data_IF_798923708094
#
_entry.id   IF_798923708094
#
_cell.length_a   1.000
_cell.length_b   1.000
_cell.length_c   1.000
_cell.angle_alpha   90.00
_cell.angle_beta   90.00
_cell.angle_gamma   90.00
#
_symmetry.space_group_name_H-M   'P 1'
#
loop_
_entity.id
_entity.type
_entity.pdbx_description
1 polymer ?
#
# COMPACT_ATOMS: atom_id res chain seq x y z
N UNK A 1 -11.71 8.19 -5.08
CA UNK A 1 -10.95 6.98 -4.59
C UNK A 1 -11.13 5.97 -5.50
N UNK A 2 -9.68 5.20 -5.16
CA UNK A 2 -9.31 4.30 -5.85
C UNK A 2 -10.23 3.44 -7.25
N UNK A 3 -11.34 3.17 -6.21
CA UNK A 3 -12.44 2.77 -7.02
C UNK A 3 -13.18 3.58 -8.45
N UNK A 4 -13.02 4.72 -8.43
CA UNK A 4 -13.56 5.75 -9.34
C UNK A 4 -12.48 5.38 -10.41
N UNK A 5 -11.35 5.75 -10.24
CA UNK A 5 -10.18 5.02 -11.13
C UNK A 5 -10.32 4.08 -12.05
N UNK A 6 -10.07 2.95 -11.41
CA UNK A 6 -10.57 1.66 -11.66
C UNK A 6 -12.08 1.91 -12.57
N UNK A 7 -13.46 2.05 -12.17
CA UNK A 7 -14.25 2.09 -12.79
C UNK A 7 -14.08 2.93 -14.75
N UNK A 8 -13.43 3.62 -14.32
CA UNK A 8 -13.11 4.91 -15.52
C UNK A 8 -12.08 4.58 -16.57
N UNK A 9 -11.14 3.59 -16.24
CA UNK A 9 -9.99 3.16 -16.92
C UNK A 9 -9.63 1.54 -17.25
N UNK A 10 -11.03 0.85 -16.42
CA UNK A 10 -11.37 -0.85 -17.20
C UNK A 10 -12.56 -0.92 -17.30
N UNK A 11 -13.70 -0.11 -18.11
CA UNK A 11 -15.06 0.04 -18.18
C UNK A 11 -16.01 -1.35 -18.65
N UNK A 12 -14.90 -2.15 -19.94
CA UNK A 12 -15.56 -3.02 -20.21
C UNK A 12 -14.58 -3.67 -20.81
N UNK A 13 -14.05 -5.16 -19.96
CA UNK A 13 -13.86 -6.37 -20.49
C UNK A 13 -12.05 -6.50 -21.08
N UNK A 14 -11.52 -6.20 -20.39
CA UNK A 14 -10.71 -8.12 -20.36
C UNK A 14 -9.94 -8.79 -18.71
N UNK A 15 -10.69 -8.40 -18.09
CA UNK A 15 -10.48 -8.53 -16.50
C UNK A 15 -10.69 -9.15 -15.99
N UNK A 16 -9.58 -10.54 -15.56
CA UNK A 16 -9.99 -11.66 -14.98
C UNK A 16 -10.84 -11.69 -13.67
N UNK A 17 -11.66 -12.55 -13.48
CA UNK A 17 -11.55 -12.90 -12.50
C UNK A 17 -11.50 -12.47 -11.25
N UNK A 18 -10.49 -12.28 -10.96
CA UNK A 18 -9.96 -11.42 -10.01
C UNK A 18 -10.37 -10.09 -9.88
N UNK A 19 -10.26 -8.87 -10.98
CA UNK A 19 -10.80 -7.70 -10.72
C UNK A 19 -12.07 -7.87 -10.62
N UNK A 20 -13.32 -8.73 -11.62
CA UNK A 20 -14.40 -8.92 -10.66
C UNK A 20 -14.52 -8.91 -9.53
N UNK A 21 -13.54 -9.79 -8.44
CA UNK A 21 -14.12 -9.91 -7.77
C UNK A 21 -13.64 -8.59 -6.68
N UNK A 22 -12.12 -7.95 -7.16
CA UNK A 22 -11.62 -6.77 -6.60
C UNK A 22 -12.81 -5.51 -7.09
N UNK A 23 -13.36 -5.48 -7.82
CA UNK A 23 -14.48 -5.02 -8.46
C UNK A 23 -15.70 -4.90 -6.62
N UNK A 24 -16.54 -5.91 -7.58
CA UNK A 24 -17.23 -6.49 -6.06
C UNK A 24 -17.55 -6.15 -4.83
N UNK A 25 -16.20 -6.47 -4.11
CA UNK A 25 -14.93 -5.96 -2.75
C UNK A 25 -15.41 -4.43 -2.47
N UNK A 26 -15.12 -3.91 -3.27
CA UNK A 26 -14.97 -2.31 -3.55
C UNK A 26 -16.77 -1.87 -3.58
N UNK A 27 -17.36 -2.30 -4.22
CA UNK A 27 -18.83 -2.41 -4.35
C UNK A 27 -19.51 -2.78 -3.03
N UNK A 28 -18.85 -3.25 -2.21
CA UNK A 28 -19.87 -4.00 -0.91
C UNK A 28 -19.29 -3.07 0.20
N UNK A 29 -18.40 -2.32 -0.21
CA UNK A 29 -18.42 -1.43 1.09
C UNK A 29 -16.78 -2.05 2.18
N UNK A 30 -16.51 -2.79 1.83
CA UNK A 30 -15.10 -3.41 2.31
C UNK A 30 -14.07 -2.32 2.13
N UNK A 31 -13.11 -2.24 2.50
CA UNK A 31 -11.43 -1.94 1.91
C UNK A 31 -11.11 -2.52 1.03
N UNK A 32 -10.87 -2.82 -0.48
CA UNK A 32 -10.61 -3.41 -0.79
C UNK A 32 -9.18 -4.07 -0.87
N UNK A 33 -8.84 -2.90 -0.92
CA UNK A 33 -6.82 -3.02 -0.81
C UNK A 33 -6.77 -3.99 0.79
N UNK A 34 -7.24 -4.07 1.42
CA UNK A 34 -6.86 -4.51 2.68
C UNK A 34 -7.26 -5.95 2.28
N UNK A 35 -8.44 -6.27 1.70
CA UNK A 35 -8.65 -7.81 1.57
C UNK A 35 -7.75 -8.30 0.79
N UNK A 36 -7.38 -7.35 -0.55
CA UNK A 36 -6.26 -8.03 -1.42
C UNK A 36 -5.01 -8.10 -0.61
N UNK A 37 -4.21 -7.83 0.44
CA UNK A 37 -3.01 -7.92 1.33
C UNK A 37 -3.61 -9.40 2.26
N UNK A 38 -5.11 -9.97 2.51
CA UNK A 38 -5.37 -11.10 3.24
C UNK A 38 -5.42 -11.92 2.52
N UNK A 39 -6.23 -11.78 1.00
CA UNK A 39 -6.54 -12.77 0.28
C UNK A 39 -5.57 -13.55 -0.74
N UNK A 40 -5.04 -12.34 -1.41
CA UNK A 40 -3.93 -12.57 -2.25
C UNK A 40 -2.24 -13.08 -1.79
N UNK A 41 -2.34 -11.99 -0.67
CA UNK A 41 -0.52 -11.67 -0.78
C UNK A 41 -0.78 -12.18 0.85
N UNK A 42 -1.72 -13.21 1.79
CA UNK A 42 -1.74 -13.67 2.49
C UNK A 42 -1.02 -13.40 4.12
N UNK A 43 -1.25 -11.91 3.94
CA UNK A 43 -0.78 -11.14 5.19
C UNK A 43 -1.99 -11.49 6.60
N UNK A 44 -1.34 -10.99 7.68
CA UNK A 44 -2.39 -10.40 8.70
C UNK A 44 -2.36 -8.92 8.55
N UNK A 45 -3.65 -8.80 8.19
CA UNK A 45 -3.91 -7.14 7.68
C UNK A 45 -5.71 -6.80 8.59
N UNK A 46 -5.22 -5.60 8.62
CA UNK A 46 -6.38 -4.92 9.95
C UNK A 46 -6.23 -3.40 8.79
N UNK A 47 -7.74 -3.14 8.34
CA UNK A 47 -7.96 -1.68 7.74
C UNK A 47 -7.95 -0.92 9.29
N UNK A 48 -7.62 0.23 9.06
CA UNK A 48 -7.28 1.19 10.32
C UNK A 48 -8.12 2.61 9.79
N UNK A 49 -8.51 3.07 8.55
CA UNK A 49 -8.55 4.45 8.09
C UNK A 49 -10.55 4.69 8.13
N UNK A 50 -10.95 3.87 8.85
CA UNK A 50 -12.33 4.56 9.36
C UNK A 50 -12.40 4.55 10.90
N UNK A 51 -11.39 4.30 11.81
CA UNK A 51 -11.26 4.85 13.34
C UNK A 51 -11.65 6.19 13.90
N UNK A 52 -11.71 7.34 12.72
CA UNK A 52 -11.90 8.47 13.01
C UNK A 52 -10.18 9.08 13.97
N UNK A 53 -9.40 8.19 13.88
CA UNK A 53 -8.37 8.69 14.25
C UNK A 53 -7.40 9.45 13.50
N UNK A 54 -6.99 10.59 13.10
CA UNK A 54 -6.48 11.10 12.30
C UNK A 54 -4.37 10.70 12.03
N UNK A 55 -4.39 9.59 13.04
CA UNK A 55 -2.51 9.09 13.55
C UNK A 55 -2.23 7.83 12.90
N UNK A 56 -3.69 7.20 12.54
CA UNK A 56 -2.90 6.08 11.70
C UNK A 56 -3.41 5.77 10.07
N UNK A 57 -2.28 5.48 9.62
CA UNK A 57 -2.55 4.78 8.10
C UNK A 57 -3.34 3.92 8.29
N UNK A 58 -3.75 3.87 6.72
CA UNK A 58 -5.21 3.33 6.51
C UNK A 58 -5.21 1.78 5.97
N UNK A 59 -3.95 0.80 6.21
CA UNK A 59 -3.57 -0.30 6.71
C UNK A 59 -2.54 -1.00 7.30
N UNK A 60 -2.54 -1.22 8.56
CA UNK A 60 -1.73 -2.50 8.67
C UNK A 60 -1.58 -3.57 8.64
N UNK A 61 -0.24 -4.08 8.29
CA UNK A 61 0.08 -5.20 7.47
C UNK A 61 1.05 -5.86 8.79
N UNK A 62 0.72 -7.24 9.31
CA UNK A 62 1.65 -8.43 9.88
C UNK A 62 2.18 -9.13 9.32
N UNK A 63 3.55 -9.40 9.53
CA UNK A 63 4.04 -10.96 9.11
C UNK A 63 4.67 -11.24 10.09
N UNK A 64 4.51 -12.84 10.94
CA UNK A 64 5.13 -13.56 12.17
C UNK A 64 6.07 -14.06 11.66
N UNK A 65 6.66 -14.88 10.69
CA UNK A 65 7.63 -15.53 9.78
C UNK A 65 8.88 -14.73 9.76
N UNK A 66 9.03 -13.64 9.13
CA UNK A 66 9.90 -12.78 8.79
C UNK A 66 10.35 -11.39 10.07
N UNK A 67 8.87 -11.63 10.51
CA UNK A 67 9.05 -10.39 11.87
C UNK A 67 9.09 -9.38 11.89
N UNK A 68 8.07 -9.03 10.60
CA UNK A 68 8.01 -7.58 10.67
C UNK A 68 5.98 -7.05 10.69
N UNK A 69 6.48 -5.57 10.48
CA UNK A 69 5.16 -5.35 10.75
C UNK A 69 5.07 -3.62 9.22
N UNK A 70 4.44 -3.70 8.30
CA UNK A 70 4.03 -2.70 7.12
C UNK A 70 2.97 -1.88 7.26
N UNK A 71 3.05 -0.71 6.77
CA UNK A 71 2.00 0.63 6.87
C UNK A 71 1.48 1.08 5.18
N UNK A 72 0.19 0.54 4.95
CA UNK A 72 0.08 0.98 3.76
C UNK A 72 -1.29 2.23 3.63
N UNK A 73 -1.01 3.37 3.25
CA UNK A 73 -1.78 4.50 2.55
C UNK A 73 -1.99 5.09 1.47
N UNK A 74 -3.82 4.45 1.83
CA UNK A 74 -4.28 4.64 -0.09
C UNK A 74 -4.72 6.32 -0.10
N UNK A 75 -5.00 6.45 -1.73
CA UNK A 75 -4.40 7.65 -1.93
C UNK A 75 -5.50 7.70 -3.40
N UNK A 76 -6.24 8.77 -2.68
CA UNK A 76 -7.12 8.60 -4.07
C UNK A 76 -7.25 10.22 -5.19
N UNK A 77 -5.87 9.99 -5.47
CA UNK A 77 -5.23 11.11 -6.79
C UNK A 77 -4.84 10.22 -7.70
N UNK A 78 -5.06 10.80 -8.99
CA UNK A 78 -4.34 10.60 -10.04
C UNK A 78 -3.20 11.06 -10.57
N UNK A 79 -2.52 11.86 -9.74
CA UNK A 79 -1.09 12.55 -9.79
C UNK A 79 -1.36 13.18 -8.11
N UNK A 80 -0.64 12.15 -7.18
CA UNK A 80 -0.46 12.08 -6.08
C UNK A 80 1.35 12.70 -5.78
N UNK A 81 0.92 13.82 -4.84
CA UNK A 81 2.21 14.21 -4.01
C UNK A 81 2.32 14.04 -2.82
N UNK A 82 3.09 13.92 -2.06
CA UNK A 82 3.58 14.12 -0.47
C UNK A 82 4.03 15.48 0.02
N UNK A 83 2.72 15.94 0.26
CA UNK A 83 2.76 17.26 1.01
C UNK A 83 3.15 17.24 2.36
N UNK A 84 3.64 18.71 2.83
CA UNK A 84 4.38 18.65 3.93
C UNK A 84 3.22 17.94 5.06
N UNK A 85 1.61 18.01 4.94
CA UNK A 85 1.16 17.30 6.16
C UNK A 85 1.28 16.28 5.98
N UNK A 86 1.35 15.19 4.75
CA UNK A 86 0.96 13.85 4.41
C UNK A 86 2.63 13.11 4.70
N UNK A 87 3.66 14.28 4.31
CA UNK A 87 4.89 13.44 5.10
C UNK A 87 4.44 13.44 6.71
N UNK A 88 4.52 14.37 7.48
CA UNK A 88 4.27 15.09 8.72
C UNK A 88 3.66 13.27 9.30
N UNK A 89 2.36 12.98 8.37
CA UNK A 89 1.59 12.09 8.62
C UNK A 89 1.88 10.89 8.69
N UNK A 90 2.94 10.70 7.60
CA UNK A 90 3.79 9.60 7.87
C UNK A 90 4.96 8.67 9.01
N UNK A 91 5.27 10.15 8.78
CA UNK A 91 6.73 9.93 9.54
C UNK A 91 6.94 9.87 11.54
N UNK A 92 5.46 11.26 11.65
CA UNK A 92 5.52 11.49 13.11
C UNK A 92 4.48 11.15 13.60
N UNK A 93 3.14 10.67 13.31
CA UNK A 93 2.01 9.98 13.36
C UNK A 93 2.24 8.47 13.05
N UNK A 94 2.47 7.87 12.35
CA UNK A 94 2.12 6.80 11.71
C UNK A 94 3.79 5.75 12.46
N UNK A 95 4.72 5.91 11.58
CA UNK A 95 5.89 5.27 11.80
C UNK A 95 6.54 5.60 13.27
N UNK A 96 6.33 6.80 13.98
CA UNK A 96 7.40 7.18 14.77
C UNK A 96 6.12 6.33 15.93
N UNK A 97 4.16 6.50 16.05
CA UNK A 97 3.67 6.43 16.67
C UNK A 97 2.79 4.89 16.83
N UNK A 98 3.48 4.17 15.96
CA UNK A 98 3.10 2.65 15.54
C UNK A 98 2.48 1.73 16.73
N UNK A 99 2.72 2.02 17.59
CA UNK A 99 2.13 1.59 19.06
C UNK A 99 1.25 1.80 19.27
N UNK A 100 0.45 3.01 18.81
CA UNK A 100 -0.70 3.55 19.11
C UNK A 100 -2.12 2.56 18.62
N UNK A 101 -1.83 2.25 17.78
CA UNK A 101 -2.80 1.22 16.97
C UNK A 101 -2.19 0.10 16.62
N UNK A 102 -0.73 -0.68 16.63
CA UNK A 102 -0.49 -2.06 16.86
C UNK A 102 0.01 -2.27 18.05
N UNK A 103 -0.44 -3.61 18.50
CA UNK A 103 0.18 -4.14 19.83
C UNK A 103 1.08 -4.95 19.13
N UNK A 104 1.27 -5.40 17.20
CA UNK A 104 2.74 -5.81 17.29
C UNK A 104 3.98 -5.44 17.75
N UNK A 105 5.40 -6.24 18.13
CA UNK A 105 6.06 -5.46 18.62
C UNK A 105 7.39 -5.58 17.43
N UNK A 106 7.12 -5.96 16.43
CA UNK A 106 7.97 -6.66 15.23
C UNK A 106 8.27 -4.83 14.58
N UNK A 107 9.66 -4.70 14.45
CA UNK A 107 9.93 -3.49 13.79
C UNK A 107 9.08 -3.17 12.47
N UNK A 108 8.85 -2.51 11.63
CA UNK A 108 8.70 -1.69 10.62
C UNK A 108 9.43 -2.04 9.22
N UNK A 109 8.77 -3.00 8.59
CA UNK A 109 9.74 -3.35 7.47
C UNK A 109 9.79 -2.55 6.50
N UNK A 110 8.78 -1.77 6.03
CA UNK A 110 8.14 -0.63 4.92
C UNK A 110 6.87 0.02 5.07
N UNK A 111 7.04 1.29 4.89
CA UNK A 111 5.92 2.14 4.61
C UNK A 111 5.64 1.78 2.84
N UNK A 112 4.30 2.07 2.19
CA UNK A 112 3.97 2.26 1.00
C UNK A 112 2.52 3.40 0.59
N UNK A 113 2.53 3.96 -0.06
CA UNK A 113 1.67 4.56 -0.54
C UNK A 113 1.03 3.74 -2.24
N UNK A 114 -0.27 3.99 -2.07
CA UNK A 114 -0.81 3.11 -3.14
C UNK A 114 -2.17 4.28 -4.08
N UNK A 115 -1.62 4.40 -5.41
CA UNK A 115 -2.18 5.86 -5.96
C UNK A 115 -2.44 5.48 -6.93
N UNK A 116 -3.76 6.62 -7.86
CA UNK A 116 -3.77 6.42 -8.88
C UNK A 116 -2.78 6.76 -10.18
N UNK A 117 -1.80 7.71 -9.49
CA UNK A 117 -0.57 8.11 -10.09
C UNK A 117 0.46 8.92 -9.11
N UNK A 118 1.49 9.51 -9.68
CA UNK A 118 2.20 9.98 -9.27
C UNK A 118 3.13 11.26 -9.54
N UNK A 119 3.62 12.35 -9.31
CA UNK A 119 4.55 13.30 -9.44
C UNK A 119 5.75 12.86 -9.98
N UNK A 120 6.47 13.38 -10.98
CA UNK A 120 7.82 13.27 -11.21
C UNK A 120 8.84 12.73 -10.28
N UNK A 121 8.38 14.02 -8.71
CA UNK A 121 9.77 14.09 -7.52
C UNK A 121 9.01 13.39 -6.64
N UNK A 122 8.18 12.24 -6.89
CA UNK A 122 7.51 10.89 -6.03
C UNK A 122 8.98 10.50 -5.52
N UNK A 123 9.79 10.12 -5.92
CA UNK A 123 11.28 9.07 -5.43
C UNK A 123 11.57 10.08 -4.58
N UNK A 124 12.05 11.42 -4.89
CA UNK A 124 12.90 12.35 -4.10
C UNK A 124 11.85 12.18 -2.61
N UNK A 125 10.32 12.46 -2.74
CA UNK A 125 9.81 12.71 -1.54
C UNK A 125 9.66 11.58 -0.51
N UNK A 126 9.77 10.06 -1.17
CA UNK A 126 9.46 8.72 -0.64
C UNK A 126 11.14 8.57 0.18
N UNK A 127 11.96 9.03 -0.59
CA UNK A 127 13.17 9.17 0.00
C UNK A 127 13.75 10.27 1.02
N UNK A 128 13.09 11.25 1.05
CA UNK A 128 13.82 12.36 1.98
C UNK A 128 12.23 11.61 3.21
N UNK A 129 11.34 10.68 3.53
CA UNK A 129 10.36 10.17 4.33
C UNK A 129 11.46 9.15 4.83
N UNK A 130 11.60 8.32 3.97
CA UNK A 130 12.89 7.32 4.41
C UNK A 130 14.42 7.54 5.23
N UNK A 131 15.18 8.48 4.47
CA UNK A 131 16.04 9.66 5.35
C UNK A 131 15.81 9.89 6.78
N UNK A 132 14.75 10.60 7.15
CA UNK A 132 13.98 10.81 8.40
C UNK A 132 13.53 9.90 9.59
N UNK A 133 12.73 9.03 9.02
CA UNK A 133 12.10 8.42 9.72
C UNK A 133 13.15 7.03 10.09
N UNK A 134 14.10 6.37 9.34
CA UNK A 134 14.58 5.53 9.39
C UNK A 134 14.27 3.97 8.62
N UNK A 135 13.01 4.24 8.00
CA UNK A 135 12.49 2.92 7.93
C UNK A 135 11.86 3.34 6.22
N UNK A 136 12.49 2.30 5.12
CA UNK A 136 12.56 2.56 3.85
C UNK A 136 11.13 2.43 3.33
N UNK A 137 11.01 2.49 2.41
CA UNK A 137 9.27 3.03 1.29
C UNK A 137 9.34 2.99 0.55
N UNK A 138 7.81 3.02 -0.26
CA UNK A 138 7.40 3.36 -1.77
C UNK A 138 6.14 3.44 -2.03
N UNK A 139 6.33 4.07 -3.61
CA UNK A 139 4.53 4.23 -3.69
C UNK A 139 4.34 3.09 -5.03
N UNK A 140 3.32 3.04 -5.25
CA UNK A 140 3.04 1.81 -6.33
C UNK A 140 1.14 2.73 -6.99
N UNK A 141 1.67 2.64 -8.37
CA UNK A 141 -0.09 2.66 -9.20
C UNK A 141 -1.09 1.71 -9.12
N UNK A 142 -1.85 2.20 -8.70
CA UNK A 142 -3.28 1.32 -8.92
C UNK A 142 -2.43 0.21 -9.92
N UNK A 143 -2.24 0.76 -10.88
CA UNK A 143 -2.23 -0.05 -12.41
C UNK A 143 -1.09 -1.24 -12.19
N UNK A 144 0.11 -0.98 -11.26
CA UNK A 144 1.39 -1.73 -11.04
C UNK A 144 1.35 -2.54 -10.55
N UNK A 145 0.56 -2.09 -9.24
CA UNK A 145 -0.19 -3.02 -8.04
C UNK A 145 -1.16 -3.97 -8.43
N UNK A 146 -2.65 -3.74 -9.86
CA UNK A 146 -2.62 -4.69 -10.18
C UNK A 146 -1.34 -6.00 -11.08
N UNK A 147 -1.10 -5.34 -11.50
CA UNK A 147 0.26 -6.24 -12.46
C UNK A 147 1.37 -6.89 -10.92
N UNK A 148 1.56 -6.58 -10.00
CA UNK A 148 1.94 -7.51 -9.05
C UNK A 148 0.77 -8.79 -8.16
N UNK A 149 -0.60 -8.28 -8.59
CA UNK A 149 -1.13 -9.42 -8.30
C UNK A 149 -0.96 -10.43 -9.23
N UNK A 150 -1.21 -9.65 -10.61
CA UNK A 150 -2.03 -10.99 -11.34
C UNK A 150 -0.52 -11.75 -11.79
N UNK A 151 0.66 -11.26 -11.50
CA UNK A 151 1.97 -12.19 -11.44
C UNK A 151 2.30 -13.29 -9.94
N UNK A 152 1.75 -12.76 -8.56
CA UNK A 152 1.34 -13.29 -7.57
C UNK A 152 0.29 -14.48 -7.87
N UNK A 153 -0.51 -14.68 -8.62
CA UNK A 153 -1.62 -15.22 -9.07
C UNK A 153 -0.76 -16.99 -9.93
N UNK A 154 0.61 -16.21 -10.77
CA UNK A 154 0.88 -17.27 -11.47
C UNK A 154 2.05 -17.77 -11.32
N UNK A 155 3.01 -17.03 -10.63
CA UNK A 155 3.74 -17.15 -9.60
C UNK A 155 3.40 -16.79 -8.00
N UNK A 156 3.39 -17.07 -6.74
CA UNK A 156 3.65 -16.85 -5.63
C UNK A 156 5.03 -15.99 -5.31
N UNK A 157 4.66 -14.70 -4.59
CA UNK A 157 5.85 -14.05 -4.21
C UNK A 157 5.71 -14.84 -2.55
N UNK A 158 7.37 -14.79 -2.01
CA UNK A 158 6.69 -14.33 -0.91
C UNK A 158 7.26 -13.47 -0.34
N UNK A 159 6.60 -13.39 1.25
CA UNK A 159 6.85 -12.27 1.67
C UNK A 159 8.34 -11.30 2.19
N UNK A 160 9.21 -12.10 1.52
CA UNK A 160 10.31 -11.82 1.64
C UNK A 160 11.07 -11.14 0.13
N UNK A 161 10.03 -11.24 -0.76
CA UNK A 161 10.40 -10.70 -1.70
C UNK A 161 9.18 -9.17 -2.38
N UNK A 162 8.12 -9.56 -1.14
CA UNK A 162 7.19 -8.41 -1.16
C UNK A 162 7.75 -7.25 -0.66
N UNK A 163 8.61 -7.52 0.65
CA UNK A 163 9.01 -6.47 1.53
C UNK A 163 10.20 -5.76 0.62
N UNK A 164 11.23 -6.69 -0.33
CA UNK A 164 12.28 -6.08 -1.09
C UNK A 164 11.35 -4.92 -2.22
N UNK A 165 10.10 -5.58 -2.65
CA UNK A 165 9.67 -4.77 -3.52
C UNK A 165 9.29 -3.20 -2.98
N UNK A 166 8.17 -3.72 -1.81
CA UNK A 166 8.10 -2.41 -1.36
C UNK A 166 9.21 -1.48 -0.48
N UNK A 167 10.04 -2.14 -0.42
CA UNK A 167 11.42 -1.33 0.35
C UNK A 167 12.13 -0.17 -0.57
N UNK A 168 12.01 -0.30 -1.64
CA UNK A 168 13.33 0.57 -2.51
C UNK A 168 13.19 1.90 -2.34
N UNK A 169 12.57 2.72 -1.93
CA UNK A 169 12.91 4.02 -1.53
C UNK A 169 12.38 4.94 -2.62
N UNK A 170 11.47 4.28 -3.35
CA UNK A 170 11.03 5.12 -4.80
C UNK A 170 9.62 4.66 -5.23
N UNK A 171 9.23 4.86 -6.42
CA UNK A 171 8.08 4.31 -7.10
C UNK A 171 8.35 3.07 -7.61
N UNK A 172 7.47 2.32 -7.37
CA UNK A 172 7.38 1.01 -7.86
C UNK A 172 7.22 0.70 -9.04
N UNK A 173 7.99 0.13 -10.09
CA UNK A 173 8.06 0.36 -11.85
C UNK A 173 7.44 -1.18 -12.26
N UNK A 174 7.21 -1.51 -13.31
CA UNK A 174 6.92 -3.02 -13.78
C UNK A 174 8.06 -3.68 -13.51
N UNK A 175 9.71 -3.24 -14.30
CA UNK A 175 10.54 -4.18 -13.78
C UNK A 175 11.27 -4.38 -12.02
N UNK A 176 10.39 -3.71 -11.31
CA UNK A 176 10.95 -4.32 -9.81
C UNK A 176 9.95 -5.10 -9.89
N UNK A 177 8.60 -5.62 -10.40
CA UNK A 177 7.72 -6.90 -10.25
C UNK A 177 7.90 -7.73 -11.29
#
# INVERSE_FOLDING_TARGET
>A
MIEKYLQKNYPNGSIGAFMASYFEMAFKGKDATTEIFISVFKYKAQHLGQTGSKSAPDILLIFDEDGYQSIIDNKAYSEYSINGDHHNRMVHNYIRNIKNYSSCKYPIGYFSYIAGGFIKSIDKQIQTIANESGVNGSGITVGNFIKLIERNQIKPFSHKELRKIFDLNKQILLEDI
#
